data_IF_719559129699
#
_entry.id   IF_719559129699
#
_cell.length_a   1.000
_cell.length_b   1.000
_cell.length_c   1.000
_cell.angle_alpha   90.00
_cell.angle_beta   90.00
_cell.angle_gamma   90.00
#
_symmetry.space_group_name_H-M   'P 1'
#
loop_
_entity.id
_entity.type
_entity.pdbx_description
1 polymer ?
#
# COMPACT_ATOMS: atom_id res chain seq x y z
N UNK A 1 8.47 -10.09 -25.65
CA UNK A 1 8.35 -10.28 -24.20
C UNK A 1 9.61 -10.91 -23.96
N UNK A 2 9.72 -11.57 -22.81
CA UNK A 2 11.16 -11.84 -22.28
C UNK A 2 10.70 -13.68 -21.82
N UNK A 3 9.53 -13.67 -22.66
CA UNK A 3 8.99 -15.13 -22.18
C UNK A 3 10.31 -16.65 -22.29
N UNK A 4 11.08 -16.30 -22.96
CA UNK A 4 12.19 -17.14 -22.68
C UNK A 4 13.34 -16.86 -21.74
N UNK A 5 13.27 -15.97 -20.99
CA UNK A 5 13.83 -15.70 -19.70
C UNK A 5 13.50 -15.80 -17.78
N UNK A 6 12.19 -16.46 -18.34
CA UNK A 6 10.93 -16.91 -16.52
C UNK A 6 11.63 -18.21 -16.26
N UNK A 7 11.39 -18.61 -14.96
CA UNK A 7 11.38 -17.51 -14.14
C UNK A 7 12.63 -16.77 -13.35
N UNK A 8 12.34 -15.24 -13.01
CA UNK A 8 13.80 -14.82 -12.74
C UNK A 8 14.37 -14.90 -11.83
N UNK A 9 15.14 -14.68 -10.97
CA UNK A 9 15.78 -14.50 -9.23
C UNK A 9 15.33 -13.37 -8.85
N UNK A 10 15.63 -11.73 -9.47
CA UNK A 10 15.39 -10.87 -9.05
C UNK A 10 14.81 -10.03 -10.32
N UNK A 11 13.93 -9.24 -9.70
CA UNK A 11 12.74 -8.51 -10.03
C UNK A 11 12.77 -7.24 -9.45
N UNK A 12 12.80 -6.20 -9.61
CA UNK A 12 12.98 -4.51 -9.30
C UNK A 12 11.92 -3.44 -9.69
N UNK A 13 10.72 -2.73 -9.26
CA UNK A 13 9.77 -2.32 -9.94
C UNK A 13 9.63 -0.75 -9.35
N UNK A 14 9.22 -0.24 -9.93
CA UNK A 14 8.54 0.94 -9.45
C UNK A 14 7.49 1.39 -10.37
N UNK A 15 6.73 0.90 -10.48
CA UNK A 15 5.27 0.88 -11.15
C UNK A 15 4.68 2.13 -11.06
N UNK A 16 3.82 2.89 -12.11
CA UNK A 16 3.21 3.76 -12.22
C UNK A 16 1.84 3.90 -10.79
N UNK A 17 1.65 4.87 -10.00
CA UNK A 17 0.98 4.53 -9.12
C UNK A 17 -0.51 4.25 -9.60
N UNK A 18 -1.61 4.14 -8.66
CA UNK A 18 -3.20 3.68 -8.96
C UNK A 18 -3.78 4.05 -9.96
N UNK A 19 -2.27 3.19 -11.20
CA UNK A 19 -2.91 3.31 -12.36
C UNK A 19 -4.52 2.58 -12.80
N UNK A 20 -5.34 3.01 -13.96
CA UNK A 20 -6.40 2.37 -14.05
C UNK A 20 -6.07 1.53 -15.58
N UNK A 21 -6.57 0.05 -15.24
CA UNK A 21 -6.74 -1.17 -15.63
C UNK A 21 -7.60 -2.25 -16.08
N UNK A 22 -7.70 -2.90 -17.30
CA UNK A 22 -9.22 -3.72 -18.06
C UNK A 22 -9.51 -4.15 -16.33
N UNK A 23 -9.06 -4.99 -15.96
CA UNK A 23 -9.08 -5.84 -14.33
C UNK A 23 -10.23 -7.09 -15.07
N UNK A 24 -11.27 -6.73 -14.33
CA UNK A 24 -12.41 -7.75 -14.64
C UNK A 24 -12.93 -7.14 -15.97
N UNK A 25 -12.91 -6.28 -16.53
CA UNK A 25 -13.42 -6.00 -17.72
C UNK A 25 -12.92 -6.31 -19.28
N UNK A 26 -11.66 -7.12 -18.77
CA UNK A 26 -11.22 -8.19 -19.66
C UNK A 26 -11.03 -9.46 -19.03
N UNK A 27 -12.03 -10.37 -19.70
CA UNK A 27 -12.37 -11.37 -19.19
C UNK A 27 -11.02 -12.87 -19.48
N UNK A 28 -10.14 -12.07 -20.06
CA UNK A 28 -8.96 -13.14 -20.07
C UNK A 28 -8.18 -13.29 -18.76
N UNK A 29 -8.33 -12.01 -18.29
CA UNK A 29 -7.61 -11.78 -16.80
C UNK A 29 -8.34 -13.10 -15.82
N UNK A 30 -9.22 -13.60 -16.09
CA UNK A 30 -9.96 -14.30 -14.82
C UNK A 30 -9.27 -15.85 -14.65
N UNK A 31 -8.67 -16.09 -16.24
CA UNK A 31 -8.15 -17.49 -16.26
C UNK A 31 -6.59 -17.12 -16.93
N UNK A 32 -5.99 -15.86 -16.56
CA UNK A 32 -4.39 -15.50 -16.53
C UNK A 32 -3.91 -16.76 -15.06
N UNK A 33 -2.89 -17.10 -15.54
CA UNK A 33 -2.38 -17.89 -14.23
C UNK A 33 -1.85 -16.56 -13.38
N UNK A 34 -1.17 -15.74 -13.83
CA UNK A 34 -0.63 -14.39 -12.91
C UNK A 34 -1.87 -14.00 -11.81
N UNK A 35 -3.22 -14.25 -12.14
CA UNK A 35 -3.85 -13.35 -11.19
C UNK A 35 -5.36 -14.87 -11.01
N UNK A 36 -5.16 -15.85 -11.09
CA UNK A 36 -6.28 -16.85 -11.36
C UNK A 36 -6.40 -17.50 -9.52
N UNK A 37 -4.72 -17.55 -8.97
CA UNK A 37 -4.96 -17.69 -7.65
C UNK A 37 -5.49 -16.68 -6.71
N UNK A 38 -5.79 -15.74 -6.67
CA UNK A 38 -6.96 -14.68 -5.98
C UNK A 38 -7.88 -14.15 -6.69
N UNK A 39 -8.17 -13.18 -6.36
CA UNK A 39 -9.05 -12.02 -7.41
C UNK A 39 -8.36 -11.17 -8.01
N UNK A 40 -9.04 -10.77 -8.82
CA UNK A 40 -9.01 -9.25 -9.93
C UNK A 40 -8.56 -7.94 -8.64
N UNK A 41 -7.62 -7.40 -8.34
CA UNK A 41 -7.21 -5.98 -8.78
C UNK A 41 -8.17 -4.98 -8.99
N UNK A 42 -8.60 -3.96 -8.29
CA UNK A 42 -10.17 -3.34 -9.13
C UNK A 42 -9.75 -2.37 -10.25
N UNK A 43 -10.32 -2.07 -10.88
CA UNK A 43 -9.98 -1.88 -12.02
C UNK A 43 -9.46 -0.17 -12.39
N UNK A 44 -9.80 0.43 -11.15
CA UNK A 44 -8.90 1.74 -10.81
C UNK A 44 -8.07 1.67 -10.58
N UNK A 45 -7.64 0.13 -9.90
CA UNK A 45 -5.95 0.38 -9.08
C UNK A 45 -5.46 -0.91 -9.40
N UNK A 46 -4.41 -0.85 -10.38
CA UNK A 46 -3.27 -1.68 -10.76
C UNK A 46 -2.29 -2.15 -9.66
N UNK A 47 -2.45 -1.49 -8.74
CA UNK A 47 -1.21 -1.72 -7.79
C UNK A 47 -0.67 -3.27 -7.40
N UNK A 48 -1.80 -3.99 -7.07
CA UNK A 48 -1.40 -5.38 -6.91
C UNK A 48 -2.03 -6.38 -7.69
N UNK A 49 -2.62 -5.91 -9.11
CA UNK A 49 -1.59 -6.37 -10.03
C UNK A 49 -0.54 -6.57 -10.78
N UNK A 50 0.23 -5.65 -10.52
CA UNK A 50 1.76 -5.69 -10.35
C UNK A 50 2.43 -6.58 -10.02
N UNK A 51 2.27 -6.50 -8.12
CA UNK A 51 2.60 -7.57 -6.95
C UNK A 51 2.15 -8.75 -7.77
N UNK A 52 0.96 -9.13 -8.26
CA UNK A 52 0.98 -10.52 -8.81
C UNK A 52 1.82 -11.01 -10.28
N UNK A 53 1.42 -9.57 -10.90
CA UNK A 53 2.60 -9.68 -11.94
C UNK A 53 3.88 -10.71 -11.90
N UNK A 54 4.77 -9.78 -10.49
CA UNK A 54 6.20 -10.16 -10.50
C UNK A 54 5.97 -11.29 -9.64
N UNK A 55 4.89 -11.63 -8.96
CA UNK A 55 5.42 -12.97 -8.12
C UNK A 55 5.39 -14.50 -9.24
N UNK A 56 3.94 -14.21 -9.88
CA UNK A 56 4.22 -15.31 -11.48
C UNK A 56 5.26 -15.75 -11.81
N UNK A 57 5.86 -14.36 -12.09
CA UNK A 57 7.55 -14.58 -12.47
C UNK A 57 8.73 -14.60 -11.99
N UNK A 58 8.28 -14.75 -10.50
CA UNK A 58 9.74 -15.03 -10.07
C UNK A 58 9.93 -16.48 -10.01
N UNK A 59 10.92 -16.97 -10.01
CA UNK A 59 11.59 -18.30 -9.53
C UNK A 59 11.27 -18.41 -8.07
N UNK A 60 11.28 -20.12 -8.04
CA UNK A 60 11.09 -20.94 -6.37
C UNK A 60 12.20 -19.98 -5.60
N UNK A 61 13.36 -19.73 -5.81
CA UNK A 61 14.38 -19.01 -4.86
C UNK A 61 14.69 -17.59 -4.85
N UNK A 62 13.78 -16.81 -6.34
CA UNK A 62 13.53 -15.73 -6.30
C UNK A 62 13.19 -14.37 -5.27
N UNK A 63 13.87 -13.03 -5.63
CA UNK A 63 13.39 -12.38 -4.31
C UNK A 63 13.01 -11.19 -5.39
N UNK A 64 11.86 -10.33 -5.13
CA UNK A 64 11.33 -8.93 -5.89
C UNK A 64 11.82 -7.86 -4.63
N UNK A 65 11.71 -6.65 -5.49
CA UNK A 65 11.23 -5.74 -4.58
C UNK A 65 10.16 -4.12 -5.49
N UNK A 66 9.50 -4.24 -4.62
CA UNK A 66 8.40 -3.58 -5.86
C UNK A 66 8.19 -1.89 -4.76
N UNK A 67 7.71 -1.12 -5.52
CA UNK A 67 7.98 0.53 -4.65
C UNK A 67 6.31 0.90 -5.09
N UNK A 68 5.76 0.78 -4.15
CA UNK A 68 3.95 1.06 -3.68
C UNK A 68 3.60 2.28 -3.40
N UNK A 69 2.36 2.31 -3.81
CA UNK A 69 1.52 3.39 -2.90
C UNK A 69 0.99 2.76 -1.69
N UNK A 70 0.73 3.43 -0.57
CA UNK A 70 1.01 2.87 0.78
C UNK A 70 -0.54 2.10 0.94
N UNK A 71 -1.69 2.61 -0.47
CA UNK A 71 -2.87 2.37 -0.15
C UNK A 71 -3.04 0.31 -0.12
N UNK A 72 -1.98 -0.09 -0.68
CA UNK A 72 -1.70 -1.17 -1.03
C UNK A 72 -1.86 -1.98 0.12
N UNK A 73 -1.49 -1.61 1.68
CA UNK A 73 -1.48 -2.45 2.88
C UNK A 73 -2.79 -1.99 3.83
N UNK A 74 -3.82 -1.26 3.28
CA UNK A 74 -4.58 -1.45 4.29
C UNK A 74 -6.42 -0.80 3.17
N UNK A 75 -6.22 -1.29 1.77
CA UNK A 75 -7.66 -0.82 1.07
C UNK A 75 -8.29 -2.01 1.55
N UNK A 76 -9.96 -2.19 1.21
CA UNK A 76 -11.09 -3.25 1.28
C UNK A 76 -11.09 -3.58 0.76
N UNK A 77 -11.84 -4.94 0.53
CA UNK A 77 -12.20 -5.12 -0.99
C UNK A 77 -11.60 -6.05 -1.48
N UNK A 78 -11.28 -6.16 -2.69
CA UNK A 78 -10.31 -7.32 -3.88
C UNK A 78 -9.10 -7.20 -2.93
N UNK A 79 -8.71 -5.59 -3.00
CA UNK A 79 -6.83 -5.89 -2.35
C UNK A 79 -6.83 -6.38 -0.73
N UNK A 80 -7.89 -6.66 -0.11
CA UNK A 80 -8.20 -7.29 1.16
C UNK A 80 -7.23 -8.89 0.54
N UNK A 81 -8.08 -9.12 0.28
CA UNK A 81 -8.47 -11.28 -0.39
C UNK A 81 -7.09 -10.62 -0.88
N UNK A 82 -6.62 -9.88 -2.13
CA UNK A 82 -5.02 -10.62 -2.06
C UNK A 82 -4.04 -10.43 -1.50
N UNK A 83 -3.86 -9.14 -0.40
CA UNK A 83 -3.07 -9.45 0.89
C UNK A 83 -3.06 -10.55 1.67
N UNK A 84 -4.87 -11.20 1.60
CA UNK A 84 -4.59 -12.12 2.63
C UNK A 84 -3.72 -13.54 1.70
N UNK A 85 -4.34 -13.74 0.74
CA UNK A 85 -3.52 -14.66 -0.35
C UNK A 85 -1.67 -14.62 -0.09
N UNK A 86 -1.52 -13.40 -0.39
CA UNK A 86 0.27 -12.51 -0.05
C UNK A 86 0.67 -13.13 1.64
N UNK A 87 -0.25 -12.70 2.42
CA UNK A 87 0.48 -13.86 3.61
C UNK A 87 0.53 -14.72 4.35
N UNK A 88 -0.94 -15.82 3.37
CA UNK A 88 -0.87 -16.52 3.63
C UNK A 88 -0.05 -18.14 3.04
N UNK A 89 -0.06 -17.11 1.87
CA UNK A 89 1.36 -18.41 0.90
C UNK A 89 2.76 -17.62 1.30
N UNK A 90 3.04 -16.54 2.29
CA UNK A 90 4.36 -16.08 2.63
C UNK A 90 5.30 -15.76 1.85
N UNK A 91 4.40 -15.10 1.08
CA UNK A 91 5.34 -14.55 -0.33
C UNK A 91 5.55 -12.90 0.05
N UNK A 92 5.12 -12.15 1.07
CA UNK A 92 5.57 -11.17 1.61
C UNK A 92 6.70 -10.96 2.86
N UNK A 93 8.10 -10.90 2.62
CA UNK A 93 8.98 -10.82 3.26
C UNK A 93 9.28 -9.45 4.22
N UNK A 94 8.91 -9.07 3.68
CA UNK A 94 9.20 -7.46 4.27
C UNK A 94 8.77 -6.35 3.73
N UNK A 95 8.15 -5.33 4.62
CA UNK A 95 7.57 -3.94 4.24
C UNK A 95 8.34 -2.95 4.94
N UNK A 96 8.87 -2.11 3.66
CA UNK A 96 9.36 -0.70 4.22
C UNK A 96 8.55 0.51 4.08
N UNK A 97 8.57 1.58 5.32
CA UNK A 97 7.61 2.54 4.85
C UNK A 97 8.94 3.79 4.84
N UNK A 98 8.69 4.11 3.89
CA UNK A 98 10.18 5.46 3.59
C UNK A 98 9.51 6.78 3.96
N UNK A 99 10.47 7.49 3.72
CA UNK A 99 10.57 8.68 3.97
C UNK A 99 8.90 10.01 3.14
N UNK A 100 8.53 10.75 3.73
CA UNK A 100 7.39 11.39 2.99
C UNK A 100 8.44 12.25 2.12
N UNK A 101 7.63 12.89 1.25
CA UNK A 101 8.68 13.86 0.51
C UNK A 101 10.14 13.29 -0.78
N UNK A 102 9.70 12.11 -0.73
CA UNK A 102 11.32 11.62 -1.28
C UNK A 102 11.14 11.54 -2.71
N UNK A 103 9.72 11.30 -3.40
CA UNK A 103 9.31 11.15 -4.41
C UNK A 103 9.15 12.29 -5.54
N UNK A 104 9.53 13.04 -6.45
CA UNK A 104 8.76 13.86 -7.34
C UNK A 104 7.07 13.17 -7.56
N UNK A 105 5.93 14.64 -7.66
CA UNK A 105 4.83 14.49 -8.28
C UNK A 105 3.65 13.67 -6.76
N UNK A 106 4.60 13.63 -5.37
CA UNK A 106 4.01 13.30 -4.85
C UNK A 106 4.85 13.69 -2.89
N UNK A 107 4.32 14.03 -2.10
CA UNK A 107 4.34 14.77 -0.83
C UNK A 107 4.21 13.05 0.46
N UNK A 108 3.25 12.66 -0.35
CA UNK A 108 2.75 11.04 0.59
C UNK A 108 4.18 10.55 0.84
N UNK A 109 4.21 9.65 2.09
CA UNK A 109 5.35 8.11 1.88
C UNK A 109 4.98 7.14 0.74
N UNK A 110 5.86 6.47 0.40
CA UNK A 110 5.85 5.38 -0.10
C UNK A 110 6.38 4.31 0.57
N UNK A 111 5.89 2.84 0.03
CA UNK A 111 6.37 2.01 0.49
C UNK A 111 7.01 0.70 -0.07
N UNK A 112 8.50 0.27 0.22
CA UNK A 112 8.77 -1.36 -0.40
C UNK A 112 8.40 -2.32 -0.48
N UNK A 113 7.55 -3.55 -0.84
CA UNK A 113 6.96 -4.20 -0.70
C UNK A 113 8.58 -5.61 -1.28
N UNK A 114 9.45 -6.10 -0.18
CA UNK A 114 9.93 -7.20 -0.44
C UNK A 114 9.34 -8.63 -0.34
N UNK A 115 9.49 -9.20 -1.59
CA UNK A 115 8.47 -10.69 -1.87
C UNK A 115 9.88 -11.68 -1.56
N UNK A 116 9.36 -13.04 -1.63
CA UNK A 116 10.19 -13.93 -1.97
C UNK A 116 9.96 -15.06 -1.75
N UNK A 117 9.67 -16.11 -2.51
CA UNK A 117 9.01 -17.66 -3.08
C UNK A 117 9.95 -18.62 -1.91
N UNK A 118 9.09 -19.44 -1.61
CA UNK A 118 10.15 -20.43 -0.62
C UNK A 118 11.06 -20.34 0.43
N UNK A 119 11.00 -19.06 1.47
CA UNK A 119 11.50 -18.65 2.19
C UNK A 119 10.93 -19.41 3.49
N UNK A 120 11.95 -20.02 4.38
CA UNK A 120 11.72 -20.68 5.72
C UNK A 120 11.10 -20.10 6.81
N UNK A 121 11.79 -18.56 6.70
CA UNK A 121 11.49 -17.59 7.94
C UNK A 121 9.77 -17.17 7.78
N UNK A 122 9.02 -17.82 8.40
CA UNK A 122 7.45 -17.31 8.60
C UNK A 122 7.11 -15.87 9.23
N UNK A 123 6.05 -15.22 9.02
CA UNK A 123 5.76 -13.84 9.55
C UNK A 123 6.48 -13.16 8.32
N UNK A 124 6.53 -11.65 8.64
CA UNK A 124 6.70 -10.44 7.81
C UNK A 124 7.26 -9.57 8.61
N UNK A 125 8.41 -8.89 8.30
CA UNK A 125 9.21 -7.80 8.86
C UNK A 125 8.86 -6.71 8.21
N UNK A 126 8.51 -5.66 9.53
CA UNK A 126 8.51 -4.40 8.97
C UNK A 126 9.20 -3.52 9.66
N UNK A 127 9.33 -2.46 8.77
CA UNK A 127 10.36 -1.21 8.68
C UNK A 127 9.71 -0.09 9.13
N UNK A 128 9.63 0.54 9.59
CA UNK A 128 9.86 2.17 9.61
C UNK A 128 10.89 2.71 9.41
N UNK A 129 11.16 3.38 8.10
CA UNK A 129 12.07 4.25 8.04
C UNK A 129 12.00 5.86 7.57
N UNK A 130 10.58 6.22 8.10
CA UNK A 130 10.12 7.16 7.75
C UNK A 130 10.43 8.43 8.38
N UNK A 131 11.80 8.24 9.29
CA UNK A 131 12.60 9.28 9.92
C UNK A 131 13.79 9.63 9.45
N UNK A 132 14.40 8.36 8.57
CA UNK A 132 15.53 7.76 7.89
C UNK A 132 15.96 8.73 6.69
N UNK A 133 15.84 10.09 6.98
CA UNK A 133 15.99 11.06 5.74
C UNK A 133 17.32 12.27 5.88
N UNK A 134 17.50 12.73 4.83
CA UNK A 134 18.03 13.97 5.71
C UNK A 134 17.36 15.31 4.36
N UNK A 135 17.23 16.84 4.85
CA UNK A 135 16.22 17.91 4.26
C UNK A 135 17.22 17.99 2.61
N UNK A 136 16.42 18.08 1.85
CA UNK A 136 16.95 18.72 0.66
C UNK A 136 15.62 20.02 -0.17
N UNK A 137 15.92 20.91 0.12
CA UNK A 137 14.95 21.44 0.43
C UNK A 137 13.65 20.90 1.06
N UNK A 138 12.75 21.19 -0.58
CA UNK A 138 11.05 20.46 -0.01
C UNK A 138 10.92 19.70 -0.02
N UNK A 139 12.07 18.69 -0.75
CA UNK A 139 11.58 17.14 -0.74
C UNK A 139 12.85 16.33 0.29
N UNK A 140 12.69 15.26 0.58
CA UNK A 140 13.83 14.78 1.46
C UNK A 140 14.62 13.72 0.64
N UNK A 141 16.29 13.31 1.33
CA UNK A 141 16.38 12.27 0.45
C UNK A 141 17.42 11.57 1.26
N UNK A 142 17.60 9.87 0.68
CA UNK A 142 18.12 8.94 1.89
C UNK A 142 19.76 9.50 1.74
N UNK A 143 20.40 9.54 3.21
CA UNK A 143 21.61 10.07 2.45
C UNK A 143 22.31 8.32 2.65
N UNK A 144 23.54 8.18 2.41
CA UNK A 144 24.50 7.06 2.32
C UNK A 144 24.39 6.03 3.77
N UNK A 145 24.30 7.19 4.61
CA UNK A 145 24.30 6.22 6.41
C UNK A 145 22.36 5.90 6.70
N UNK A 146 22.03 6.33 5.97
CA UNK A 146 20.20 6.15 6.07
C UNK A 146 19.77 4.95 5.68
N UNK A 147 20.46 4.75 4.12
CA UNK A 147 20.67 3.42 3.15
C UNK A 147 21.07 2.62 4.21
N UNK A 148 22.55 2.60 4.41
CA UNK A 148 23.59 1.74 5.26
C UNK A 148 22.57 0.89 6.39
N UNK A 149 21.75 1.86 7.10
CA UNK A 149 21.22 1.73 8.59
C UNK A 149 19.90 0.37 8.19
N UNK A 150 19.28 0.96 6.83
CA UNK A 150 17.94 0.68 6.14
C UNK A 150 18.50 -1.22 5.82
N UNK A 151 19.62 -1.05 5.21
CA UNK A 151 19.94 -2.40 4.49
C UNK A 151 20.28 -3.28 5.79
N UNK A 152 21.60 -2.96 6.50
CA UNK A 152 22.09 -3.71 8.11
C UNK A 152 20.55 -4.22 8.58
N UNK A 153 19.75 -3.56 9.11
CA UNK A 153 18.26 -3.36 10.01
C UNK A 153 17.50 -4.96 9.14
N UNK A 154 17.32 -4.73 7.48
CA UNK A 154 16.81 -5.97 6.92
C UNK A 154 17.16 -7.15 6.92
N UNK A 155 18.73 -7.09 6.21
CA UNK A 155 19.94 -8.17 6.28
C UNK A 155 19.80 -8.80 7.35
N UNK A 156 19.66 -8.47 8.62
CA UNK A 156 19.58 -9.22 9.59
C UNK A 156 18.82 -9.38 10.87
N UNK A 157 17.72 -9.12 10.18
CA UNK A 157 16.18 -8.78 10.35
C UNK A 157 16.11 -8.41 12.03
N UNK A 158 17.03 -7.34 12.18
CA UNK A 158 17.06 -7.01 13.78
C UNK A 158 16.03 -5.82 13.96
N UNK A 159 15.39 -6.27 15.15
CA UNK A 159 14.26 -5.51 16.02
C UNK A 159 14.81 -4.69 16.39
N UNK A 160 14.12 -3.26 16.28
CA UNK A 160 14.69 -2.22 17.19
C UNK A 160 13.13 -1.66 17.38
N UNK A 161 13.01 -1.22 18.70
CA UNK A 161 11.99 -0.30 19.30
C UNK A 161 11.67 0.61 18.30
N UNK A 162 10.67 0.91 18.12
CA UNK A 162 9.78 2.33 16.84
C UNK A 162 10.36 2.26 15.78
N UNK A 163 11.05 0.89 14.98
CA UNK A 163 11.86 1.46 13.94
C UNK A 163 11.08 0.03 13.15
N UNK A 164 11.79 -1.70 13.67
CA UNK A 164 11.76 -2.41 13.01
C UNK A 164 11.03 -3.91 14.14
N UNK A 165 10.41 -4.53 13.72
CA UNK A 165 9.55 -5.86 13.74
C UNK A 165 9.26 -6.75 13.49
N UNK A 166 9.82 -8.19 13.61
CA UNK A 166 8.93 -9.22 13.02
C UNK A 166 7.50 -9.39 13.27
N UNK A 167 6.61 -9.69 12.72
CA UNK A 167 5.35 -10.22 13.09
C UNK A 167 4.72 -11.22 12.61
N UNK A 168 4.20 -12.47 12.72
CA UNK A 168 3.79 -13.44 12.57
C UNK A 168 2.02 -13.09 11.86
N UNK A 169 1.85 -14.50 11.16
CA UNK A 169 0.78 -14.34 10.47
C UNK A 169 -0.52 -14.57 11.15
N UNK A 170 -0.35 -15.09 12.43
CA UNK A 170 -1.72 -14.69 13.17
C UNK A 170 -2.09 -13.54 13.75
N UNK A 171 -1.06 -12.53 14.26
CA UNK A 171 -1.35 -11.49 14.35
C UNK A 171 -1.94 -10.36 13.16
N UNK A 172 -1.07 -10.42 11.87
CA UNK A 172 -1.52 -10.25 10.90
C UNK A 172 -2.73 -10.24 10.42
N UNK A 173 -3.44 -11.99 10.66
CA UNK A 173 -4.82 -12.39 10.68
C UNK A 173 -5.99 -11.66 11.53
N UNK A 174 -5.53 -11.64 12.91
CA UNK A 174 -5.89 -10.85 13.88
C UNK A 174 -6.88 -9.33 13.45
N UNK A 175 -5.96 -8.73 12.75
CA UNK A 175 -5.79 -7.11 12.16
C UNK A 175 -6.69 -7.16 10.92
N UNK A 176 -7.21 -8.13 10.22
CA UNK A 176 -7.61 -8.40 9.18
C UNK A 176 -6.90 -8.02 7.89
N UNK A 177 -5.43 -8.19 8.22
CA UNK A 177 -4.84 -8.30 7.37
C UNK A 177 -4.21 -6.73 6.74
N UNK A 178 -4.91 -6.05 7.45
CA UNK A 178 -3.98 -4.67 7.38
C UNK A 178 -2.39 -5.19 7.76
N UNK A 179 -1.44 -4.27 6.64
CA UNK A 179 -0.16 -4.63 6.59
C UNK A 179 0.58 -2.70 6.76
N UNK A 180 -0.36 -1.65 7.49
CA UNK A 180 0.32 -0.46 7.71
C UNK A 180 1.46 -0.63 8.90
N UNK A 181 2.72 0.37 8.41
CA UNK A 181 4.17 -0.58 9.71
C UNK A 181 3.46 0.13 10.47
N UNK A 182 2.38 1.13 11.06
CA UNK A 182 2.36 2.06 12.26
C UNK A 182 1.26 1.24 12.66
N UNK A 183 0.84 0.24 12.19
CA UNK A 183 -0.39 -0.38 12.85
C UNK A 183 0.34 -2.15 14.01
N UNK A 184 2.07 -1.88 13.58
CA UNK A 184 2.63 -2.69 14.66
C UNK A 184 4.15 -1.90 15.05
N UNK A 185 4.39 -1.13 14.90
CA UNK A 185 5.44 -0.45 15.46
C UNK A 185 5.19 0.85 16.12
N UNK A 186 3.99 1.49 15.98
CA UNK A 186 3.17 2.69 17.04
C UNK A 186 2.68 1.69 18.29
N UNK A 187 3.64 1.00 19.29
CA UNK A 187 2.70 1.05 20.69
C UNK A 187 2.45 2.41 21.45
N UNK A 188 2.99 3.35 20.98
CA UNK A 188 3.09 4.73 21.67
C UNK A 188 2.01 5.86 20.83
N UNK A 189 0.81 5.10 20.39
CA UNK A 189 -0.34 6.21 20.66
C UNK A 189 -0.14 6.13 21.67
N UNK A 190 0.60 7.07 22.80
CA UNK A 190 -0.51 7.96 23.24
C UNK A 190 -1.94 7.74 22.57
N UNK A 191 -3.04 7.28 22.88
CA UNK A 191 -4.24 7.68 21.95
C UNK A 191 -4.56 8.96 22.03
N UNK A 192 -4.12 9.33 21.23
CA UNK A 192 -4.46 11.11 20.97
C UNK A 192 -6.36 10.91 20.84
N UNK A 193 -6.57 11.10 22.00
CA UNK A 193 -8.36 10.93 22.99
C UNK A 193 -8.70 11.43 21.33
N UNK A 194 -9.17 11.11 20.40
CA UNK A 194 -9.90 11.45 19.48
C UNK A 194 -11.20 11.96 19.64
N UNK A 195 -11.20 13.51 19.79
CA UNK A 195 -12.70 14.11 20.71
C UNK A 195 -13.62 13.55 19.41
N UNK A 196 -14.20 12.83 20.21
CA UNK A 196 -15.48 12.44 19.33
C UNK A 196 -16.46 13.71 19.38
N UNK A 197 -16.86 14.95 19.88
CA UNK A 197 -17.28 15.73 19.98
C UNK A 197 -16.74 16.44 19.00
N UNK A 198 -15.49 16.76 18.90
CA UNK A 198 -14.76 17.86 18.44
C UNK A 198 -15.14 17.05 16.16
N UNK A 199 -15.12 16.47 16.16
CA UNK A 199 -15.32 15.14 15.19
C UNK A 199 -16.50 14.87 14.90
N UNK A 200 -16.94 14.75 16.00
CA UNK A 200 -18.85 15.18 15.16
C UNK A 200 -19.20 16.55 15.08
N UNK A 201 -18.98 17.30 15.39
CA UNK A 201 -18.78 18.93 15.59
C UNK A 201 -18.37 19.17 13.67
N UNK A 202 -16.77 18.66 13.11
CA UNK A 202 -16.86 18.92 12.31
C UNK A 202 -17.31 18.11 11.26
N UNK A 203 -18.26 17.31 11.60
CA UNK A 203 -18.66 16.32 10.79
C UNK A 203 -20.29 17.01 10.16
N UNK A 204 -21.06 17.12 11.40
CA UNK A 204 -21.85 18.28 10.73
C UNK A 204 -22.37 19.00 10.19
N UNK A 205 -21.02 19.60 10.50
CA UNK A 205 -20.74 21.26 10.06
C UNK A 205 -20.27 20.43 8.78
N UNK A 206 -19.49 19.40 8.15
CA UNK A 206 -19.36 19.57 6.89
C UNK A 206 -21.01 19.03 6.11
N UNK A 207 -21.95 18.05 6.94
CA UNK A 207 -22.94 17.83 6.31
C UNK A 207 -24.03 19.14 5.96
N UNK A 208 -24.02 20.05 6.78
CA UNK A 208 -24.47 21.55 6.49
C UNK A 208 -24.34 22.35 5.43
N UNK A 209 -23.16 22.09 5.21
CA UNK A 209 -22.23 22.89 4.32
C UNK A 209 -22.27 22.14 2.72
N UNK A 210 -22.34 20.81 2.83
CA UNK A 210 -23.29 19.83 1.55
C UNK A 210 -24.98 19.88 1.44
N UNK A 211 -25.45 20.15 2.51
CA UNK A 211 -26.65 20.62 2.05
C UNK A 211 -27.09 21.77 1.59
N UNK A 212 -26.32 22.71 2.55
CA UNK A 212 -26.49 24.36 1.87
C UNK A 212 -26.16 24.52 -0.11
N UNK A 213 -25.39 23.95 -0.33
CA UNK A 213 -24.73 23.92 -1.65
C UNK A 213 -25.69 22.96 -2.73
N UNK A 214 -26.19 21.64 -1.85
CA UNK A 214 -27.66 20.95 -2.55
C UNK A 214 -28.94 22.07 -2.73
N UNK A 215 -29.52 22.99 -1.55
CA UNK A 215 -30.08 23.79 -1.96
C UNK A 215 -29.96 24.46 -2.68
N UNK A 216 -28.93 25.18 -2.95
CA UNK A 216 -28.43 26.80 -3.85
C UNK A 216 -28.33 25.72 -5.62
N UNK A 217 -27.99 24.66 -5.44
CA UNK A 217 -28.31 23.80 -6.90
C UNK A 217 -29.51 23.44 -7.43
N UNK A 218 -30.60 23.23 -6.82
CA UNK A 218 -31.67 22.74 -6.43
C UNK A 218 -32.67 24.25 -7.03
N UNK A 219 -31.98 25.28 -6.52
CA UNK A 219 -32.39 26.67 -7.12
C UNK A 219 -32.19 27.04 -8.06
N UNK A 220 -31.12 26.70 -8.57
CA UNK A 220 -30.47 26.97 -10.04
C UNK A 220 -31.08 26.17 -10.88
N UNK A 221 -31.63 24.94 -10.72
CA UNK A 221 -31.95 23.90 -11.40
C UNK A 221 -33.26 24.55 -11.48
N UNK A 222 -33.85 25.00 -10.57
CA UNK A 222 -35.61 25.52 -10.93
C UNK A 222 -35.77 26.67 -11.82
N UNK A 223 -34.70 27.70 -11.59
CA UNK A 223 -34.57 28.95 -12.38
C UNK A 223 -34.26 28.95 -13.81
N UNK A 224 -33.45 27.55 -13.83
CA UNK A 224 -33.33 27.06 -15.25
C UNK A 224 -34.66 26.45 -15.91
N UNK A 225 -35.05 25.11 -15.14
CA UNK A 225 -36.14 24.86 -16.01
C UNK A 225 -37.51 25.52 -15.96
N UNK A 226 -37.64 26.46 -15.17
CA UNK A 226 -38.85 27.90 -15.06
C UNK A 226 -38.23 29.16 -16.71
N UNK A 227 -37.56 28.63 -17.10
CA UNK A 227 -36.56 29.88 -18.32
C UNK A 227 -37.29 29.22 -19.65
N UNK A 228 -37.94 28.29 -19.42
CA UNK A 228 -37.99 27.27 -20.96
C UNK A 228 -39.67 27.48 -21.18
N UNK A 229 -40.25 28.82 -20.78
CA UNK A 229 -42.07 28.91 -20.66
C UNK A 229 -42.31 30.80 -21.75
#
# INVERSE_FOLDING_TARGET
MHENFKPFDIIVSNPPYSTKWEGKNNPLNANDERFSVTTLAPNSKADMAFVMHMINHLSSSGSAAIVEFPGVLYRCGAEKDIREYLVKENLIDTIVKLPNNLFFGTSIYTCILLLRKNKNEQGIFFVDASKEFIKNGKKNKLSKQNLEKIIEIIRYKKEIEDFSILIDHETIANKNFKLSVNSYLNFNDEEEEIDIEELNIKLNTSVKKINILREKINQIIIDLEGSDE
#
